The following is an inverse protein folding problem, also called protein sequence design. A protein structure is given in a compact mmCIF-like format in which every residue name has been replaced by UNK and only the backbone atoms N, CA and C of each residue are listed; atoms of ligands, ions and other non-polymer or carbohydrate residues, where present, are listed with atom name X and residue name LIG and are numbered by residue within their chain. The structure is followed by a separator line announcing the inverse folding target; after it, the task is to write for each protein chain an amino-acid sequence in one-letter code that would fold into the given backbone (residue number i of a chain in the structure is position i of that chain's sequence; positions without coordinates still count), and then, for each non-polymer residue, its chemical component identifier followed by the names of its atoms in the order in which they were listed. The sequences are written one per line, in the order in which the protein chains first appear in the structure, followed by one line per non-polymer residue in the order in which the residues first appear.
data_IF_927308941664
#
_entry.id   IF_927308941664
#
_cell.length_a   1.000
_cell.length_b   1.000
_cell.length_c   1.000
_cell.angle_alpha   90.00
_cell.angle_beta   90.00
_cell.angle_gamma   90.00
#
_symmetry.space_group_name_H-M   'P 1'
#
loop_
_entity.id
_entity.type
_entity.pdbx_description
1 polymer ?
#
# COMPACT_ATOMS: atom_id res chain seq x y z
N UNK A 1 13.14 -24.32 -84.91
CA UNK A 1 11.68 -25.21 -83.87
C UNK A 1 12.59 -24.85 -82.16
N UNK A 2 12.45 -23.94 -82.16
CA UNK A 2 11.49 -22.90 -81.68
C UNK A 2 9.77 -23.34 -81.15
N UNK A 3 9.40 -23.35 -79.49
CA UNK A 3 9.57 -22.28 -78.69
C UNK A 3 9.02 -22.91 -77.83
N UNK A 4 8.59 -22.76 -76.34
CA UNK A 4 8.15 -21.82 -75.22
C UNK A 4 9.30 -21.81 -74.10
N UNK A 5 9.82 -20.34 -73.63
CA UNK A 5 10.01 -19.66 -73.40
C UNK A 5 9.11 -19.28 -71.77
N UNK A 6 9.47 -19.84 -70.79
CA UNK A 6 9.92 -18.94 -69.72
C UNK A 6 8.38 -17.78 -69.26
N UNK A 7 7.62 -18.22 -68.61
CA UNK A 7 6.72 -16.99 -68.17
C UNK A 7 7.17 -16.90 -66.44
N UNK A 8 8.45 -16.32 -66.40
CA UNK A 8 8.65 -15.52 -65.36
C UNK A 8 8.71 -14.00 -65.76
N UNK A 9 8.33 -13.27 -64.84
CA UNK A 9 8.21 -11.85 -64.78
C UNK A 9 7.00 -11.14 -65.10
N UNK A 10 6.14 -11.26 -64.23
CA UNK A 10 5.12 -10.43 -64.49
C UNK A 10 4.66 -10.26 -62.77
N UNK A 11 5.53 -9.80 -61.85
CA UNK A 11 5.58 -9.13 -61.02
C UNK A 11 5.53 -7.78 -61.08
N UNK A 12 5.33 -7.11 -61.63
CA UNK A 12 5.13 -5.42 -61.97
C UNK A 12 4.06 -4.91 -61.08
N UNK A 13 4.46 -4.39 -60.07
CA UNK A 13 3.73 -3.33 -59.83
C UNK A 13 2.28 -3.31 -59.66
N UNK A 14 1.08 -4.07 -58.42
CA UNK A 14 0.05 -3.27 -58.52
C UNK A 14 -0.88 -4.35 -58.47
N UNK A 15 -0.16 -5.66 -58.59
CA UNK A 15 -1.42 -6.75 -58.32
C UNK A 15 -1.57 -7.18 -57.13
N UNK A 16 -3.17 -7.08 -56.92
CA UNK A 16 -3.78 -7.53 -55.92
C UNK A 16 -3.18 -8.90 -54.98
N UNK A 17 -3.01 -8.47 -54.09
CA UNK A 17 -2.58 -10.25 -52.89
C UNK A 17 -3.39 -11.13 -53.17
N UNK A 18 -2.85 -12.26 -53.35
CA UNK A 18 -3.70 -13.10 -53.48
C UNK A 18 -4.84 -13.16 -52.53
N UNK A 19 -5.77 -14.00 -52.42
CA UNK A 19 -6.73 -14.43 -51.36
C UNK A 19 -6.08 -14.79 -50.30
N UNK A 20 -5.10 -16.33 -50.34
CA UNK A 20 -4.71 -16.65 -49.80
C UNK A 20 -3.57 -15.93 -48.63
N UNK A 21 -2.87 -15.48 -49.40
CA UNK A 21 -1.83 -14.35 -48.59
C UNK A 21 -2.43 -13.30 -47.75
N UNK A 22 -3.53 -12.44 -48.49
CA UNK A 22 -4.89 -11.36 -47.71
C UNK A 22 -5.27 -12.22 -46.14
N UNK A 23 -5.58 -13.39 -46.23
CA UNK A 23 -6.13 -14.59 -45.23
C UNK A 23 -5.23 -14.70 -44.47
N UNK A 24 -3.71 -14.98 -44.72
CA UNK A 24 -2.77 -14.94 -43.93
C UNK A 24 -2.23 -13.90 -43.80
N UNK A 25 -2.04 -13.08 -43.62
CA UNK A 25 -1.76 -11.48 -42.96
C UNK A 25 -2.90 -10.77 -41.80
N UNK A 26 -4.18 -11.39 -42.92
CA UNK A 26 -5.22 -11.33 -41.52
C UNK A 26 -5.13 -12.03 -40.62
N UNK A 27 -4.93 -13.38 -40.52
CA UNK A 27 -4.41 -14.25 -39.29
C UNK A 27 -3.40 -13.90 -38.43
N UNK A 28 -2.45 -13.73 -39.25
CA UNK A 28 -1.03 -13.04 -38.46
C UNK A 28 -1.11 -11.72 -37.74
N UNK A 29 -2.14 -10.88 -38.10
CA UNK A 29 -2.44 -8.91 -37.64
C UNK A 29 -3.51 -9.82 -35.98
N UNK A 30 -4.18 -10.49 -36.34
CA UNK A 30 -5.41 -11.33 -34.99
C UNK A 30 -4.06 -11.84 -34.03
N UNK A 31 -3.59 -12.87 -34.58
CA UNK A 31 -2.60 -13.44 -33.54
C UNK A 31 -1.89 -12.15 -32.86
N UNK A 32 -1.16 -11.46 -33.63
CA UNK A 32 0.20 -10.28 -33.37
C UNK A 32 -0.75 -9.22 -31.91
N UNK A 33 -1.72 -9.22 -32.50
CA UNK A 33 -2.89 -8.43 -31.31
C UNK A 33 -2.85 -8.89 -29.92
N UNK A 34 -3.51 -10.33 -30.21
CA UNK A 34 -3.42 -11.24 -28.89
C UNK A 34 -2.66 -11.22 -27.87
N UNK A 35 -1.14 -11.35 -28.63
CA UNK A 35 0.14 -11.74 -28.37
C UNK A 35 1.18 -10.68 -27.32
N UNK A 36 0.42 -9.77 -27.35
CA UNK A 36 1.06 -8.19 -26.53
C UNK A 36 0.18 -8.76 -25.06
N UNK A 37 -1.34 -9.01 -24.81
CA UNK A 37 -2.23 -9.13 -23.54
C UNK A 37 -1.06 -10.37 -22.80
N UNK A 38 -0.70 -11.20 -23.68
CA UNK A 38 -0.38 -12.79 -23.25
C UNK A 38 1.32 -12.38 -22.48
N UNK A 39 1.92 -11.75 -23.53
CA UNK A 39 3.52 -11.55 -23.28
C UNK A 39 3.82 -10.57 -21.72
N UNK A 40 2.75 -9.49 -21.68
CA UNK A 40 2.73 -8.88 -20.86
C UNK A 40 2.19 -9.75 -19.27
N UNK A 41 1.20 -10.78 -19.56
CA UNK A 41 0.72 -11.49 -18.67
C UNK A 41 1.88 -12.18 -18.04
N UNK A 42 2.53 -13.06 -18.94
CA UNK A 42 3.95 -13.76 -18.73
C UNK A 42 4.90 -12.69 -18.01
N UNK A 43 5.12 -11.59 -18.38
CA UNK A 43 6.03 -10.83 -17.47
C UNK A 43 5.65 -10.45 -16.27
N UNK A 44 4.48 -10.39 -16.08
CA UNK A 44 3.99 -9.46 -14.63
C UNK A 44 4.37 -11.25 -13.70
N UNK A 45 3.75 -12.45 -14.51
CA UNK A 45 3.91 -13.44 -13.56
C UNK A 45 5.88 -13.24 -13.72
N UNK A 46 6.01 -13.71 -13.95
CA UNK A 46 7.44 -13.56 -14.43
C UNK A 46 8.56 -12.54 -13.52
N UNK A 47 7.49 -11.14 -12.92
CA UNK A 47 8.60 -10.35 -11.81
C UNK A 47 7.77 -10.94 -10.30
N UNK A 48 6.27 -11.11 -10.41
CA UNK A 48 5.99 -12.05 -9.08
C UNK A 48 6.87 -12.89 -8.56
N UNK A 49 7.22 -14.07 -9.68
CA UNK A 49 7.92 -15.06 -8.79
C UNK A 49 9.31 -14.64 -8.21
N UNK A 50 9.80 -13.49 -9.31
CA UNK A 50 11.10 -13.12 -8.92
C UNK A 50 11.06 -12.82 -7.03
N UNK A 51 10.50 -11.63 -7.52
CA UNK A 51 9.59 -10.79 -5.69
C UNK A 51 9.40 -11.64 -4.85
N UNK A 52 8.01 -12.82 -4.88
CA UNK A 52 8.13 -13.51 -4.12
C UNK A 52 9.27 -14.34 -3.65
N UNK A 53 9.89 -15.29 -4.76
CA UNK A 53 11.07 -16.10 -4.15
C UNK A 53 11.86 -14.85 -2.94
N UNK A 54 12.38 -14.11 -3.48
CA UNK A 54 13.18 -12.37 -2.97
C UNK A 54 12.57 -12.35 -1.39
N UNK A 55 11.29 -12.37 -1.49
CA UNK A 55 11.00 -12.19 -0.08
C UNK A 55 11.02 -13.44 0.78
N UNK A 56 10.31 -14.56 0.20
CA UNK A 56 10.62 -15.75 1.01
C UNK A 56 12.12 -16.04 1.31
N UNK A 57 12.98 -15.87 0.98
CA UNK A 57 14.97 -15.91 1.06
C UNK A 57 14.74 -15.23 2.42
N UNK A 58 14.27 -13.75 1.84
CA UNK A 58 14.84 -12.79 2.80
C UNK A 58 14.29 -13.21 4.04
N UNK A 59 12.81 -13.58 4.14
CA UNK A 59 12.02 -14.20 5.62
C UNK A 59 12.50 -15.51 5.82
N UNK A 60 13.47 -16.42 4.97
CA UNK A 60 14.14 -17.37 5.81
C UNK A 60 15.35 -17.63 6.45
N UNK A 61 16.30 -15.94 6.03
CA UNK A 61 17.27 -15.97 6.61
C UNK A 61 17.36 -14.67 7.24
N UNK A 62 15.82 -14.34 7.89
CA UNK A 62 16.12 -13.12 9.11
C UNK A 62 16.02 -13.70 10.78
N UNK A 63 16.85 -13.16 10.82
CA UNK A 63 17.61 -13.79 11.93
C UNK A 63 16.71 -13.05 12.99
N UNK A 64 16.13 -13.92 14.40
CA UNK A 64 15.35 -13.29 16.08
C UNK A 64 15.99 -11.83 15.86
N UNK A 65 17.77 -11.87 15.75
CA UNK A 65 17.92 -10.71 16.65
C UNK A 65 17.50 -9.67 15.43
N UNK A 66 17.85 -9.07 13.97
CA UNK A 66 17.37 -8.35 12.91
C UNK A 66 15.66 -8.16 13.58
N UNK A 67 14.80 -9.36 13.57
CA UNK A 67 13.55 -9.12 14.03
C UNK A 67 13.57 -8.21 15.41
N UNK A 68 14.11 -8.59 16.54
CA UNK A 68 13.78 -7.71 17.43
C UNK A 68 14.85 -6.26 17.30
N UNK A 69 16.02 -5.73 16.34
CA UNK A 69 16.54 -5.02 15.75
C UNK A 69 15.21 -3.52 15.14
N UNK A 70 14.45 -4.78 14.30
CA UNK A 70 13.31 -4.11 13.30
C UNK A 70 11.95 -3.76 14.58
N UNK A 71 11.89 -4.11 15.62
CA UNK A 71 10.75 -3.83 16.80
C UNK A 71 10.99 -2.70 17.62
N UNK A 72 12.48 -3.01 17.86
CA UNK A 72 13.31 -1.98 18.77
C UNK A 72 12.85 -0.21 17.65
N UNK A 73 13.41 -0.24 16.47
CA UNK A 73 13.22 1.04 16.08
C UNK A 73 11.76 1.31 15.79
N UNK A 74 10.72 0.30 15.40
CA UNK A 74 9.36 1.07 15.01
C UNK A 74 8.88 1.29 15.98
N UNK A 75 8.87 0.72 17.00
CA UNK A 75 8.81 1.71 18.52
C UNK A 75 9.58 2.96 18.76
N UNK A 76 10.85 2.94 18.29
CA UNK A 76 11.57 4.16 18.89
C UNK A 76 11.19 5.20 17.38
N UNK A 77 10.81 4.84 16.38
CA UNK A 77 10.02 5.90 15.42
C UNK A 77 8.87 6.31 15.77
N UNK A 78 8.02 5.44 16.31
CA UNK A 78 6.97 5.60 16.80
C UNK A 78 6.57 7.19 17.92
N UNK A 79 7.28 6.50 18.97
CA UNK A 79 7.94 7.84 20.24
C UNK A 79 8.22 9.17 19.38
N UNK A 80 8.90 9.01 18.80
CA UNK A 80 10.18 10.63 17.90
C UNK A 80 8.27 11.27 17.02
N UNK A 81 8.00 10.60 16.63
CA UNK A 81 6.06 10.63 15.83
C UNK A 81 5.65 11.84 16.80
N UNK A 82 5.00 10.49 18.13
CA UNK A 82 4.23 11.13 19.11
C UNK A 82 5.08 12.92 19.67
N UNK A 83 6.48 12.80 20.41
CA UNK A 83 7.34 14.02 20.59
C UNK A 83 7.03 14.78 19.35
N UNK A 84 6.52 14.93 17.78
CA UNK A 84 7.09 15.57 16.80
C UNK A 84 5.50 16.52 17.15
N UNK A 85 4.57 15.10 17.17
CA UNK A 85 3.19 15.76 17.37
C UNK A 85 2.51 16.70 18.47
N UNK A 86 3.40 16.38 19.70
CA UNK A 86 3.30 16.37 21.53
C UNK A 86 3.79 18.19 21.36
N UNK A 87 4.85 18.28 20.39
CA UNK A 87 5.38 19.88 19.91
C UNK A 87 4.51 20.95 19.10
N UNK A 88 4.48 20.22 18.38
CA UNK A 88 3.34 20.65 16.97
C UNK A 88 2.13 21.72 17.88
N UNK A 89 1.54 20.59 19.02
CA UNK A 89 0.34 20.89 19.63
C UNK A 89 0.62 22.02 20.66
N UNK A 90 1.77 21.82 21.29
CA UNK A 90 1.99 22.66 22.57
C UNK A 90 2.66 24.38 21.44
N UNK A 91 3.85 24.28 20.26
CA UNK A 91 3.29 25.55 19.68
C UNK A 91 2.22 26.10 19.40
N UNK A 92 0.96 25.07 18.71
CA UNK A 92 0.08 25.80 18.49
C UNK A 92 -1.13 26.29 19.53
N UNK A 93 -0.44 25.69 20.97
CA UNK A 93 -1.36 26.02 21.87
C UNK A 93 -0.18 27.51 22.86
N UNK A 94 0.76 27.57 22.82
CA UNK A 94 1.23 28.68 23.46
C UNK A 94 1.28 30.15 22.48
N UNK A 95 0.88 29.81 21.25
CA UNK A 95 0.67 30.86 20.41
C UNK A 95 -0.71 31.65 20.86
N UNK A 96 -1.72 30.51 21.18
CA UNK A 96 -3.11 31.15 21.53
C UNK A 96 -3.07 31.66 23.04
N UNK A 97 -2.09 31.04 24.49
CA UNK A 97 -2.30 31.23 25.18
C UNK A 97 -1.59 32.59 25.91
N UNK A 98 -0.42 33.21 25.05
CA UNK A 98 0.19 34.12 24.95
C UNK A 98 -0.77 35.76 24.88
N UNK A 99 -2.02 35.22 24.60
CA UNK A 99 -3.11 36.14 24.62
C UNK A 99 -4.25 36.46 25.68
N UNK A 100 -4.03 35.80 26.21
CA UNK A 100 -5.13 35.18 27.68
C UNK A 100 -4.39 35.44 28.98
N UNK A 101 -3.27 35.70 29.11
CA UNK A 101 -3.15 35.62 30.49
C UNK A 101 -1.83 36.94 31.02
N UNK A 102 -3.32 38.01 30.81
CA UNK A 102 -2.48 39.24 32.12
C UNK A 102 -3.93 39.51 32.59
N UNK A 103 -3.89 38.52 34.27
CA UNK A 103 -4.41 39.12 34.91
C UNK A 103 -4.28 38.17 36.55
N UNK A 104 -3.67 38.64 37.17
CA UNK A 104 -4.23 38.64 38.81
C UNK A 104 -2.69 36.82 39.22
N UNK A 105 -1.79 37.84 39.28
CA UNK A 105 -0.82 36.99 40.75
C UNK A 105 -1.37 37.34 42.27
N UNK A 106 -0.96 36.59 42.68
CA UNK A 106 -1.05 36.66 44.44
C UNK A 106 -1.44 35.58 45.32
N UNK A 107 -0.81 34.77 45.61
CA UNK A 107 -0.97 34.22 46.85
C UNK A 107 -2.19 34.28 48.44
N UNK A 108 -2.27 33.10 49.06
CA UNK A 108 -1.35 32.65 49.98
C UNK A 108 -1.69 31.09 50.36
N UNK A 109 -0.64 30.38 51.37
CA UNK A 109 -0.87 29.63 52.11
C UNK A 109 -1.17 29.92 53.43
N UNK A 110 -2.29 28.61 53.89
CA UNK A 110 -2.14 28.22 55.56
C UNK A 110 -2.42 27.03 55.80
N UNK A 111 -1.79 25.96 56.52
CA UNK A 111 -1.71 25.31 57.13
C UNK A 111 -2.70 24.54 58.18
N UNK A 112 -3.10 23.44 58.15
CA UNK A 112 -3.21 22.79 59.53
C UNK A 112 -3.94 21.62 59.50
N UNK A 113 -2.63 20.56 60.28
CA UNK A 113 -3.23 19.13 60.92
C UNK A 113 -4.81 18.53 61.55
N UNK A 114 -5.21 17.03 61.35
CA UNK A 114 -5.27 16.28 62.13
C UNK A 114 -6.20 15.30 61.75
N UNK A 115 -5.75 14.03 62.60
CA UNK A 115 -6.31 12.66 62.55
C UNK A 115 -7.78 12.76 62.15
N UNK A 116 -8.05 11.94 60.96
CA UNK A 116 -8.87 10.91 61.08
C UNK A 116 -8.92 9.63 59.75
N UNK A 117 -9.08 8.58 60.08
CA UNK A 117 -9.32 7.24 58.43
C UNK A 117 -10.40 6.36 59.43
N UNK A 118 -11.61 5.64 58.87
CA UNK A 118 -11.35 5.88 57.19
C UNK A 118 -12.83 5.90 56.40
N UNK A 119 -12.39 6.22 55.37
CA UNK A 119 -13.54 5.72 54.39
C UNK A 119 -12.96 5.29 52.80
N UNK A 120 -12.72 3.70 52.49
CA UNK A 120 -12.32 3.54 51.71
C UNK A 120 -13.10 3.13 50.38
N UNK A 121 -13.34 4.81 49.51
CA UNK A 121 -13.82 4.71 48.35
C UNK A 121 -13.04 3.73 47.16
N UNK A 122 -14.00 3.02 47.23
CA UNK A 122 -13.97 2.03 46.07
C UNK A 122 -13.26 2.65 44.72
N UNK A 123 -12.65 2.28 43.92
CA UNK A 123 -12.51 2.90 42.30
C UNK A 123 -13.12 2.58 41.70
N UNK A 124 -14.30 3.48 41.40
CA UNK A 124 -14.81 2.69 40.05
C UNK A 124 -14.30 1.98 39.00
N UNK A 125 -15.31 1.21 38.90
CA UNK A 125 -14.68 0.18 37.57
C UNK A 125 -14.71 0.80 36.30
N UNK A 126 -13.95 0.75 35.54
CA UNK A 126 -14.06 0.85 34.28
C UNK A 126 -15.17 0.82 33.35
N UNK A 127 -15.72 2.03 32.70
CA UNK A 127 -16.96 1.89 31.82
C UNK A 127 -16.72 0.51 30.56
N UNK A 128 -17.72 -0.70 30.56
CA UNK A 128 -17.82 -1.42 29.38
C UNK A 128 -17.43 -1.03 28.24
N UNK A 129 -16.26 -1.65 27.41
CA UNK A 129 -16.33 -1.46 26.50
C UNK A 129 -17.47 -1.86 25.29
N UNK A 130 -17.95 -0.57 24.78
CA UNK A 130 -18.66 -1.03 23.67
C UNK A 130 -18.92 -2.04 22.71
N UNK A 131 -19.32 -2.58 22.92
CA UNK A 131 -19.53 -3.67 21.38
C UNK A 131 -18.84 -3.34 20.08
N UNK A 132 -17.72 -3.61 19.80
CA UNK A 132 -17.44 -3.10 18.31
C UNK A 132 -18.64 -3.39 17.16
N UNK A 133 -19.31 -3.13 16.72
CA UNK A 133 -20.33 -3.79 15.62
C UNK A 133 -18.96 -4.09 14.64
N UNK A 134 -18.81 -5.37 14.10
CA UNK A 134 -18.30 -5.95 13.10
C UNK A 134 -18.66 -5.49 11.98
N UNK A 135 -17.80 -4.65 11.25
CA UNK A 135 -18.15 -4.17 9.92
C UNK A 135 -17.54 -5.46 9.48
N UNK A 136 -18.46 -6.56 8.33
CA UNK A 136 -17.98 -7.41 7.68
C UNK A 136 -17.70 -6.32 6.07
N UNK A 137 -16.55 -5.62 6.22
CA UNK A 137 -15.98 -4.75 4.80
C UNK A 137 -16.19 -6.70 4.06
N UNK A 138 -16.95 -6.30 3.26
CA UNK A 138 -16.65 -7.38 2.17
C UNK A 138 -15.95 -7.00 1.20
N UNK A 139 -14.47 -7.96 1.26
CA UNK A 139 -13.52 -7.51 0.24
C UNK A 139 -13.59 -7.79 -1.34
N UNK A 140 -14.53 -9.11 -0.85
CA UNK A 140 -15.02 -9.29 -2.56
C UNK A 140 -15.93 -8.76 -3.33
N UNK A 141 -15.59 -8.14 -4.08
CA UNK A 141 -15.80 -7.66 -5.31
C UNK A 141 -16.10 -8.79 -6.38
N UNK A 142 -17.13 -8.44 -7.37
CA UNK A 142 -17.70 -9.47 -8.01
C UNK A 142 -16.03 -10.25 -8.95
N UNK A 143 -15.94 -11.70 -9.23
CA UNK A 143 -15.42 -12.31 -9.99
C UNK A 143 -15.21 -11.63 -11.70
N UNK A 144 -14.74 -10.40 -11.98
CA UNK A 144 -14.71 -10.80 -13.51
C UNK A 144 -13.54 -11.74 -13.68
N UNK A 145 -13.55 -13.01 -13.73
CA UNK A 145 -13.26 -14.10 -15.08
C UNK A 145 -14.27 -14.22 -15.85
N UNK A 146 -13.93 -14.29 -17.23
CA UNK A 146 -14.84 -14.73 -18.54
C UNK A 146 -14.87 -16.23 -18.42
#
# INVERSE_FOLDING_TARGET
MESQKSQSHNHRRGARPSVGYLLFQYQSELTRRHAEPTRLSRCKIHIIDGLVSRTIRQLKHCSVEELQACKRELVYKEQLRDELRSMRRRKNSSSRSSSSSRSSSSSSLSSSSESAAPSVKAPSTPPKPRAAQSTKVAIFGPEIFV
#
